data_IF_246212272961
#
_entry.id   IF_246212272961
#
_cell.length_a   1.000
_cell.length_b   1.000
_cell.length_c   1.000
_cell.angle_alpha   90.00
_cell.angle_beta   90.00
_cell.angle_gamma   90.00
#
_symmetry.space_group_name_H-M   'P 1'
#
loop_
_entity.id
_entity.type
_entity.pdbx_description
1 polymer ?
#
# COMPACT_ATOMS: atom_id res chain seq x y z
N UNK A 1 7.26 -23.29 85.19
CA UNK A 1 6.22 -21.47 85.47
C UNK A 1 6.45 -20.94 83.90
N UNK A 2 5.08 -20.50 83.69
CA UNK A 2 4.96 -19.35 82.76
C UNK A 2 4.55 -18.16 83.36
N UNK A 3 5.02 -16.78 82.77
CA UNK A 3 3.44 -16.01 82.16
C UNK A 3 4.25 -15.69 80.99
N UNK A 4 3.41 -15.40 79.95
CA UNK A 4 2.25 -14.38 79.61
C UNK A 4 2.23 -12.58 79.30
N UNK A 5 2.09 -12.34 77.97
CA UNK A 5 1.59 -11.21 77.80
C UNK A 5 2.77 -9.86 78.23
N UNK A 6 2.61 -8.88 76.87
CA UNK A 6 1.65 -8.26 76.23
C UNK A 6 2.17 -7.46 75.49
N UNK A 7 1.60 -6.73 74.08
CA UNK A 7 1.50 -5.49 73.16
C UNK A 7 1.68 -4.35 74.29
N UNK A 8 1.92 -3.03 73.30
CA UNK A 8 1.14 -1.61 72.77
C UNK A 8 2.76 -0.67 72.41
N UNK A 9 2.42 0.09 71.08
CA UNK A 9 2.43 1.68 71.34
C UNK A 9 3.61 2.28 70.94
N UNK A 10 4.12 2.42 69.68
CA UNK A 10 4.23 4.13 69.18
C UNK A 10 5.41 4.81 69.33
N UNK A 11 5.77 5.31 68.50
CA UNK A 11 7.12 6.40 68.03
C UNK A 11 7.36 6.82 66.75
N UNK A 12 7.92 8.03 66.43
CA UNK A 12 7.66 8.46 64.98
C UNK A 12 9.16 9.19 64.72
N UNK A 13 9.44 8.92 62.67
CA UNK A 13 10.62 9.11 62.48
C UNK A 13 12.03 9.66 62.46
N UNK A 14 12.83 9.49 61.97
CA UNK A 14 13.14 10.31 61.07
C UNK A 14 13.62 9.79 59.88
N UNK A 15 13.22 11.08 58.27
CA UNK A 15 13.55 11.15 57.42
C UNK A 15 14.99 10.61 56.56
N UNK A 16 14.57 9.90 55.68
CA UNK A 16 16.28 9.86 54.45
C UNK A 16 15.20 10.27 53.11
N UNK A 17 16.30 11.18 52.12
CA UNK A 17 15.59 11.75 51.35
C UNK A 17 15.44 10.47 50.66
N UNK A 18 14.62 11.60 49.47
CA UNK A 18 13.79 10.88 48.02
C UNK A 18 14.74 11.94 46.90
N UNK A 19 15.54 11.50 46.40
CA UNK A 19 15.68 12.01 44.92
C UNK A 19 16.04 10.90 43.50
N UNK A 20 16.04 11.05 42.56
CA UNK A 20 14.51 11.28 41.74
C UNK A 20 14.10 9.84 41.00
N UNK A 21 13.10 9.39 40.54
CA UNK A 21 12.32 8.52 39.28
C UNK A 21 13.44 8.70 37.98
N UNK A 22 14.18 7.46 37.55
CA UNK A 22 14.66 7.14 36.45
C UNK A 22 13.25 7.16 35.84
N UNK A 23 12.80 8.24 34.51
CA UNK A 23 12.07 8.32 33.42
C UNK A 23 12.40 7.54 32.55
N UNK A 24 11.69 5.85 32.41
CA UNK A 24 12.23 5.33 31.09
C UNK A 24 12.13 5.89 29.34
N UNK A 25 12.40 5.73 28.50
CA UNK A 25 12.63 6.73 27.67
C UNK A 25 10.95 5.92 27.02
N UNK A 26 9.87 7.08 26.39
CA UNK A 26 8.96 7.09 25.61
C UNK A 26 8.91 6.07 24.37
N UNK A 27 8.37 5.07 24.03
CA UNK A 27 7.80 4.38 23.66
C UNK A 27 7.40 5.16 22.49
N UNK A 28 7.74 5.73 20.90
CA UNK A 28 7.56 5.87 19.91
C UNK A 28 6.01 5.78 19.89
N UNK A 29 5.04 6.78 19.46
CA UNK A 29 3.65 6.57 19.09
C UNK A 29 3.48 5.20 18.02
N UNK A 30 3.03 4.17 18.85
CA UNK A 30 2.57 2.89 17.98
C UNK A 30 1.57 3.09 16.63
N UNK A 31 1.81 3.44 15.67
CA UNK A 31 0.90 3.67 14.57
C UNK A 31 -0.13 2.70 14.57
N UNK A 32 -1.34 2.85 15.52
CA UNK A 32 -2.47 1.55 15.53
C UNK A 32 -3.65 2.11 14.51
N UNK A 33 -4.17 1.64 13.81
CA UNK A 33 -4.76 1.97 12.26
C UNK A 33 -5.36 3.82 12.13
N UNK A 34 -4.64 3.79 10.95
CA UNK A 34 -5.73 5.19 10.79
C UNK A 34 -7.04 4.74 10.13
N UNK A 35 -8.05 5.14 10.43
CA UNK A 35 -9.39 4.64 9.96
C UNK A 35 -9.61 4.41 8.25
N UNK A 36 -10.11 3.86 7.90
CA UNK A 36 -10.00 3.87 6.28
C UNK A 36 -11.02 4.80 5.88
N UNK A 37 -10.55 5.41 4.49
CA UNK A 37 -11.35 7.04 4.46
C UNK A 37 -12.96 6.34 4.26
N UNK A 38 -14.03 6.86 4.96
CA UNK A 38 -15.34 6.83 4.42
C UNK A 38 -15.76 6.06 3.28
N UNK A 39 -16.85 5.56 2.93
CA UNK A 39 -16.89 4.77 1.70
C UNK A 39 -18.00 6.41 0.78
N UNK A 40 -17.68 7.50 1.22
CA UNK A 40 -18.16 8.55 0.31
C UNK A 40 -17.64 8.08 -0.61
N UNK A 41 -19.10 7.56 -1.67
CA UNK A 41 -18.64 7.40 -3.16
C UNK A 41 -18.06 8.25 -3.93
N UNK A 42 -16.79 8.54 -3.95
CA UNK A 42 -15.97 9.12 -5.44
C UNK A 42 -15.18 8.54 -5.71
N UNK A 43 -15.25 7.92 -6.82
CA UNK A 43 -14.17 7.05 -7.33
C UNK A 43 -13.37 8.30 -8.26
N UNK A 44 -12.18 8.75 -7.15
CA UNK A 44 -11.62 10.26 -7.86
C UNK A 44 -10.04 9.83 -8.45
N UNK A 45 -9.86 8.18 -9.38
CA UNK A 45 -8.68 8.24 -9.75
C UNK A 45 -9.19 7.11 -10.71
N UNK A 46 -9.44 7.83 -12.27
CA UNK A 46 -9.10 6.71 -13.12
C UNK A 46 -8.00 8.31 -13.85
N UNK A 47 -6.86 7.93 -14.19
CA UNK A 47 -5.58 8.81 -14.89
C UNK A 47 -5.56 8.28 -16.11
N UNK A 48 -5.55 8.97 -16.72
CA UNK A 48 -4.75 8.96 -18.74
C UNK A 48 -4.06 9.73 -18.65
N UNK A 49 -2.54 9.01 -19.19
CA UNK A 49 -1.52 9.76 -20.04
C UNK A 49 -2.43 10.77 -21.06
N UNK A 50 -1.96 12.43 -21.08
CA UNK A 50 -2.71 13.11 -21.66
C UNK A 50 -2.25 12.55 -23.15
N UNK A 51 -2.30 12.33 -24.36
CA UNK A 51 -2.25 12.07 -25.86
C UNK A 51 -1.56 13.61 -26.16
N UNK A 52 -1.98 14.27 -26.20
CA UNK A 52 -1.54 15.57 -26.22
C UNK A 52 0.15 15.93 -26.19
N UNK A 53 0.35 15.64 -25.22
CA UNK A 53 2.12 15.52 -24.43
C UNK A 53 2.91 14.75 -25.30
N UNK A 54 2.49 13.69 -25.49
CA UNK A 54 3.37 12.64 -26.46
C UNK A 54 2.78 12.07 -28.13
N UNK A 55 2.94 13.22 -29.33
CA UNK A 55 2.64 13.09 -30.25
C UNK A 55 3.89 11.95 -31.44
N UNK A 56 3.83 10.71 -30.64
CA UNK A 56 4.53 9.68 -31.67
C UNK A 56 3.78 8.68 -31.32
N UNK A 57 3.08 8.51 -33.02
CA UNK A 57 2.09 7.23 -33.23
C UNK A 57 3.17 5.94 -33.05
N UNK A 58 2.83 4.99 -31.91
CA UNK A 58 3.47 3.91 -31.72
C UNK A 58 3.09 2.65 -32.21
N UNK A 59 3.99 1.99 -33.51
CA UNK A 59 3.63 1.24 -34.23
C UNK A 59 3.06 -0.04 -33.18
N UNK A 60 1.91 -0.68 -33.40
CA UNK A 60 1.40 -1.84 -32.66
C UNK A 60 2.33 -3.18 -33.29
N UNK A 61 3.58 -3.02 -32.37
CA UNK A 61 3.79 -3.84 -32.30
C UNK A 61 3.31 -5.69 -31.93
N UNK A 62 4.29 -6.68 -32.72
CA UNK A 62 3.64 -8.00 -32.94
C UNK A 62 3.28 -8.37 -31.71
N UNK A 63 2.42 -9.49 -31.52
CA UNK A 63 1.71 -10.00 -30.83
C UNK A 63 2.81 -10.58 -30.05
N UNK A 64 3.90 -10.48 -29.27
CA UNK A 64 4.84 -11.11 -28.47
C UNK A 64 3.66 -12.13 -27.40
N UNK A 65 4.26 -13.39 -28.00
CA UNK A 65 3.17 -14.41 -27.23
C UNK A 65 3.82 -14.54 -26.29
N UNK A 66 3.46 -13.34 -24.96
CA UNK A 66 3.97 -14.05 -23.53
C UNK A 66 3.36 -15.52 -23.06
N UNK A 67 4.79 -16.10 -22.47
CA UNK A 67 4.63 -17.33 -21.95
C UNK A 67 3.20 -17.55 -21.36
N UNK A 68 2.24 -18.41 -22.25
CA UNK A 68 1.20 -18.24 -21.21
C UNK A 68 1.87 -19.43 -19.87
N UNK A 69 1.61 -18.77 -18.61
CA UNK A 69 1.59 -19.49 -17.81
C UNK A 69 0.27 -20.67 -17.76
N UNK A 70 1.07 -22.16 -17.94
CA UNK A 70 -0.17 -23.27 -18.11
C UNK A 70 -1.15 -23.40 -16.62
N UNK A 71 -1.00 -22.53 -15.57
CA UNK A 71 -1.35 -22.85 -14.17
C UNK A 71 -2.50 -22.19 -14.48
N UNK A 72 -3.71 -22.93 -14.10
CA UNK A 72 -4.84 -21.69 -13.71
C UNK A 72 -5.49 -21.19 -13.12
N UNK A 73 -5.14 -19.20 -13.30
CA UNK A 73 -6.13 -18.67 -12.27
C UNK A 73 -6.85 -18.83 -11.99
N UNK A 74 -7.54 -19.82 -10.92
CA UNK A 74 -8.43 -20.07 -9.91
C UNK A 74 -8.98 -19.43 -8.87
N UNK A 75 -10.18 -18.57 -9.01
CA UNK A 75 -11.03 -17.97 -7.65
C UNK A 75 -12.13 -19.21 -7.20
N UNK A 76 -11.96 -19.65 -5.84
CA UNK A 76 -12.96 -20.58 -5.06
C UNK A 76 -13.24 -20.05 -3.64
N UNK A 77 -13.77 -20.69 -3.04
CA UNK A 77 -14.84 -20.45 -2.01
C UNK A 77 -14.04 -20.31 -0.86
N UNK A 78 -11.98 -20.63 -0.92
CA UNK A 78 -11.17 -20.43 -0.05
C UNK A 78 -10.36 -19.15 0.22
N UNK A 79 -10.79 -18.36 -1.22
CA UNK A 79 -9.91 -17.11 -1.54
C UNK A 79 -11.02 -16.18 -0.40
N UNK A 80 -12.52 -16.54 0.00
CA UNK A 80 -13.43 -15.70 0.43
C UNK A 80 -12.74 -14.70 1.25
N UNK A 81 -12.94 -13.62 1.92
CA UNK A 81 -12.49 -12.67 2.97
C UNK A 81 -13.01 -13.60 3.85
N UNK A 82 -12.52 -13.17 4.92
CA UNK A 82 -13.09 -14.20 6.53
C UNK A 82 -13.97 -13.69 7.21
N UNK A 83 -14.62 -12.15 6.63
CA UNK A 83 -15.91 -11.38 7.56
C UNK A 83 -16.94 -11.30 5.87
N UNK A 84 -16.76 -11.81 4.92
CA UNK A 84 -17.54 -11.61 3.82
C UNK A 84 -17.13 -10.46 2.44
N UNK A 85 -17.51 -10.53 1.37
CA UNK A 85 -17.56 -8.74 0.73
C UNK A 85 -18.89 -8.62 0.50
N UNK A 86 -19.45 -7.61 1.40
CA UNK A 86 -20.66 -7.17 1.30
C UNK A 86 -20.78 -6.18 0.49
N UNK A 87 -19.53 -5.05 0.13
CA UNK A 87 -19.60 -3.76 0.06
C UNK A 87 -19.07 -3.89 -1.66
N UNK A 88 -18.47 -4.71 -2.78
CA UNK A 88 -17.92 -4.69 -3.77
C UNK A 88 -16.82 -3.67 -3.51
N UNK A 89 -16.04 -3.83 -2.27
CA UNK A 89 -14.71 -3.07 -1.64
C UNK A 89 -14.18 -3.07 -2.99
N UNK A 90 -13.38 -1.63 -3.06
CA UNK A 90 -12.05 -1.49 -3.64
C UNK A 90 -10.94 -2.51 -3.06
N UNK A 91 -9.95 -3.10 -4.22
CA UNK A 91 -8.85 -4.08 -3.41
C UNK A 91 -7.68 -3.00 -3.20
N UNK A 92 -7.77 -3.16 -2.02
CA UNK A 92 -6.42 -2.37 -1.44
C UNK A 92 -5.32 -3.41 -0.40
N UNK A 93 -4.13 -3.04 -1.09
CA UNK A 93 -3.21 -4.30 -0.25
C UNK A 93 -1.93 -2.98 0.11
N UNK A 94 -0.94 -4.01 0.71
CA UNK A 94 -0.05 -3.00 0.98
C UNK A 94 0.90 -4.53 -0.01
N UNK A 95 2.09 -3.41 -0.84
CA UNK A 95 3.16 -3.85 -1.45
C UNK A 95 4.16 -3.58 -1.15
N UNK A 96 4.79 -3.83 -1.46
CA UNK A 96 6.73 -4.02 -1.48
C UNK A 96 6.90 -2.73 -2.65
N UNK A 97 7.47 -1.69 -2.09
CA UNK A 97 7.93 -0.57 -2.77
C UNK A 97 9.25 -0.05 -2.59
N UNK A 98 9.96 -0.01 -3.35
CA UNK A 98 11.57 0.31 -3.01
C UNK A 98 11.81 -0.18 -1.88
N UNK A 99 11.88 -1.85 -1.37
CA UNK A 99 12.38 -2.17 0.00
C UNK A 99 11.39 -1.53 0.96
N UNK A 100 10.13 -0.77 0.66
CA UNK A 100 8.83 -0.68 2.12
C UNK A 100 7.89 -0.83 2.09
N UNK A 101 7.35 -1.52 3.31
CA UNK A 101 6.29 -2.00 2.75
C UNK A 101 5.11 -0.43 2.37
N UNK A 102 4.47 -0.26 1.01
CA UNK A 102 3.81 0.79 1.21
C UNK A 102 2.03 0.01 1.83
N UNK A 103 1.87 0.69 2.68
CA UNK A 103 -0.15 0.38 2.69
C UNK A 103 -1.13 1.35 2.02
N UNK A 104 -2.28 0.76 1.61
CA UNK A 104 -2.97 1.46 1.31
C UNK A 104 -2.87 1.48 0.14
N UNK A 105 -2.42 0.76 -0.80
CA UNK A 105 -2.10 0.75 -2.28
C UNK A 105 -3.40 0.28 -2.81
N UNK A 106 -3.77 0.86 -4.12
CA UNK A 106 -4.95 0.89 -4.73
C UNK A 106 -4.69 0.00 -6.10
N UNK A 107 -5.53 -0.71 -6.25
CA UNK A 107 -5.25 -1.78 -7.50
C UNK A 107 -6.77 -1.75 -8.41
N UNK A 108 -6.11 -0.59 -9.52
CA UNK A 108 -6.94 0.13 -10.10
C UNK A 108 -6.91 -0.38 -11.98
N UNK A 109 -7.62 -1.37 -12.03
CA UNK A 109 -7.61 -1.78 -13.77
C UNK A 109 -8.06 -0.49 -14.74
N UNK A 110 -8.63 0.52 -13.96
CA UNK A 110 -9.38 1.59 -14.71
C UNK A 110 -8.12 2.50 -15.03
N UNK A 111 -7.51 2.89 -14.35
CA UNK A 111 -5.80 3.89 -14.48
C UNK A 111 -4.96 3.31 -15.22
N UNK A 112 -4.59 3.97 -16.36
CA UNK A 112 -3.06 3.62 -17.32
C UNK A 112 -1.86 4.32 -16.64
N UNK A 113 -2.36 4.98 -15.17
CA UNK A 113 -1.05 5.47 -15.16
C UNK A 113 -1.00 4.88 -13.27
N UNK A 114 0.54 4.62 -12.87
CA UNK A 114 0.82 4.42 -11.65
C UNK A 114 1.56 5.55 -10.81
N UNK A 115 0.41 5.72 -9.74
CA UNK A 115 0.64 6.93 -8.75
C UNK A 115 1.07 6.29 -7.70
N UNK A 116 2.04 7.49 -7.48
CA UNK A 116 3.16 7.51 -5.82
C UNK A 116 2.48 9.16 -5.20
N UNK A 117 1.47 8.72 -4.21
CA UNK A 117 1.41 10.12 -3.37
C UNK A 117 2.36 11.07 -2.69
N UNK A 118 2.87 12.01 -2.79
CA UNK A 118 3.80 13.24 -2.30
C UNK A 118 3.90 12.78 -0.81
N UNK A 119 3.11 12.58 -0.20
CA UNK A 119 3.13 12.02 1.37
C UNK A 119 3.57 10.92 1.44
N UNK A 120 3.34 9.97 0.38
CA UNK A 120 3.69 8.34 0.47
C UNK A 120 5.40 8.72 0.12
N UNK A 121 5.37 9.40 -0.69
CA UNK A 121 7.09 9.48 -1.45
C UNK A 121 7.79 10.07 -0.36
N UNK A 122 7.28 10.42 0.54
CA UNK A 122 8.38 11.58 1.74
C UNK A 122 8.73 10.56 2.47
N UNK A 123 7.43 9.59 2.78
CA UNK A 123 7.59 8.79 4.20
C UNK A 123 8.67 7.59 3.93
N UNK A 124 8.52 7.17 2.39
CA UNK A 124 9.89 6.40 2.39
C UNK A 124 10.90 7.21 2.02
N UNK A 125 11.71 8.25 2.62
CA UNK A 125 12.70 8.91 2.67
C UNK A 125 13.15 9.11 1.33
N UNK A 126 12.55 9.05 0.55
CA UNK A 126 12.68 9.51 -1.69
C UNK A 126 13.15 11.23 -1.65
N UNK A 127 14.07 10.92 -2.22
CA UNK A 127 14.25 12.51 -2.45
C UNK A 127 14.00 13.02 -3.77
N UNK A 128 13.93 14.61 -3.54
CA UNK A 128 13.26 15.16 -5.27
C UNK A 128 14.45 15.08 -6.58
N UNK A 129 15.76 14.80 -6.20
CA UNK A 129 16.97 14.15 -7.10
C UNK A 129 16.70 12.81 -7.62
N UNK A 130 15.98 12.32 -6.97
CA UNK A 130 15.72 10.71 -7.52
C UNK A 130 14.63 10.84 -8.62
N UNK A 131 14.11 12.09 -8.76
CA UNK A 131 12.97 12.35 -9.54
C UNK A 131 13.33 12.72 -11.16
N UNK A 132 12.58 11.94 -12.25
CA UNK A 132 12.86 12.18 -13.85
C UNK A 132 12.38 13.14 -14.21
N UNK A 133 13.07 14.09 -15.26
CA UNK A 133 12.61 14.99 -15.63
C UNK A 133 11.29 14.56 -16.83
N UNK A 134 10.65 14.79 -16.78
CA UNK A 134 9.57 14.75 -17.58
C UNK A 134 8.28 15.41 -17.93
N UNK A 135 8.01 16.37 -19.22
CA UNK A 135 6.87 16.85 -19.39
C UNK A 135 5.59 16.32 -19.48
N UNK A 136 5.43 15.44 -19.02
CA UNK A 136 3.69 14.44 -19.09
C UNK A 136 2.88 14.94 -18.06
N UNK A 137 1.55 15.87 -18.96
CA UNK A 137 0.39 16.03 -17.43
C UNK A 137 0.30 14.53 -17.77
N UNK A 138 -1.11 14.49 -16.71
CA UNK A 138 -1.80 13.07 -16.99
C UNK A 138 -3.67 13.94 -17.01
N UNK A 139 -4.35 12.94 -17.73
CA UNK A 139 -5.59 13.39 -17.18
C UNK A 139 -6.55 12.66 -16.17
N UNK A 140 -7.15 13.52 -15.48
CA UNK A 140 -8.50 12.60 -14.75
C UNK A 140 -9.61 12.49 -15.30
N UNK A 141 -10.28 11.49 -14.42
CA UNK A 141 -11.50 10.95 -15.10
C UNK A 141 -12.93 12.10 -15.40
N UNK A 142 -12.42 13.26 -14.67
CA UNK A 142 -13.44 14.78 -15.35
C UNK A 142 -12.28 15.51 -16.77
N UNK A 143 -11.53 15.07 -17.16
CA UNK A 143 -11.03 15.35 -18.39
C UNK A 143 -10.02 17.01 -17.70
N UNK A 144 -9.71 16.80 -16.23
CA UNK A 144 -8.64 17.93 -15.74
C UNK A 144 -7.98 17.37 -15.92
N UNK A 145 -6.44 18.26 -16.11
CA UNK A 145 -5.10 18.07 -16.60
C UNK A 145 -4.12 18.13 -14.85
N UNK A 146 -3.53 17.32 -14.45
CA UNK A 146 -3.05 17.04 -13.27
C UNK A 146 -1.68 17.11 -13.91
N UNK A 147 -0.87 17.87 -13.08
CA UNK A 147 0.50 17.97 -13.46
C UNK A 147 1.26 17.27 -12.60
N UNK A 148 1.92 16.52 -12.56
CA UNK A 148 2.33 15.55 -11.46
C UNK A 148 3.41 16.28 -10.93
N UNK A 149 4.04 15.91 -9.62
CA UNK A 149 6.12 16.71 -9.48
C UNK A 149 6.22 16.62 -10.66
N UNK A 150 6.68 15.15 -10.38
CA UNK A 150 7.75 14.47 -11.83
C UNK A 150 7.72 12.91 -11.71
N UNK A 151 8.32 12.09 -12.23
CA UNK A 151 7.88 10.80 -12.35
C UNK A 151 9.25 9.74 -11.42
N UNK A 152 8.82 8.81 -11.43
CA UNK A 152 9.93 7.81 -10.47
C UNK A 152 9.92 6.65 -11.06
N UNK A 153 11.52 6.25 -11.21
CA UNK A 153 11.09 3.96 -11.61
C UNK A 153 11.41 3.07 -10.29
N UNK A 154 10.43 2.95 -9.69
CA UNK A 154 10.80 1.90 -8.24
C UNK A 154 10.56 0.39 -8.94
N UNK A 155 11.25 -0.40 -7.95
CA UNK A 155 11.02 -1.98 -7.99
C UNK A 155 9.44 -2.06 -7.18
N UNK A 156 8.36 -2.76 -7.50
CA UNK A 156 7.80 -3.34 -6.82
C UNK A 156 7.63 -4.61 -6.45
N UNK A 157 7.37 -5.05 -5.79
CA UNK A 157 7.11 -6.60 -5.37
C UNK A 157 6.05 -7.10 -4.78
N UNK A 158 5.78 -8.23 -4.97
CA UNK A 158 4.29 -8.81 -4.15
C UNK A 158 4.61 -10.28 -3.93
N UNK A 159 3.89 -11.24 -2.97
CA UNK A 159 4.69 -12.25 -2.49
C UNK A 159 3.61 -12.68 -1.30
N UNK A 160 3.35 -13.88 -1.73
CA UNK A 160 2.73 -14.70 -0.37
C UNK A 160 3.65 -16.16 -0.10
N UNK A 161 3.09 -17.45 0.33
CA UNK A 161 4.04 -17.96 0.99
C UNK A 161 4.85 -19.21 -0.01
N UNK A 162 3.82 -18.81 -1.18
CA UNK A 162 4.70 -19.82 -2.22
C UNK A 162 5.75 -18.76 -3.21
N UNK A 163 6.08 -17.61 -2.89
CA UNK A 163 7.06 -16.92 -3.48
C UNK A 163 6.65 -15.49 -4.03
N UNK A 164 7.20 -14.82 -4.44
CA UNK A 164 7.62 -13.49 -4.83
C UNK A 164 7.80 -13.06 -6.26
N UNK A 165 7.14 -12.03 -6.93
CA UNK A 165 7.54 -11.41 -8.22
C UNK A 165 7.66 -9.95 -8.04
N UNK A 166 8.80 -9.38 -9.06
CA UNK A 166 9.52 -7.71 -8.65
C UNK A 166 8.92 -7.16 -10.04
N UNK A 167 8.72 -6.00 -10.56
CA UNK A 167 8.95 -5.49 -11.51
C UNK A 167 9.14 -3.96 -11.47
N UNK A 168 9.66 -3.53 -12.54
CA UNK A 168 9.92 -1.73 -12.40
C UNK A 168 8.86 -0.97 -12.86
N UNK A 169 8.59 -0.38 -12.08
CA UNK A 169 7.23 0.76 -12.05
C UNK A 169 7.59 2.19 -12.06
N UNK A 170 6.88 2.98 -13.36
CA UNK A 170 7.08 4.40 -13.11
C UNK A 170 6.11 4.25 -12.65
N UNK A 171 6.24 5.36 -11.55
CA UNK A 171 5.44 6.08 -10.86
C UNK A 171 5.10 7.67 -11.19
N UNK A 172 3.65 8.04 -11.53
CA UNK A 172 4.07 9.89 -11.46
C UNK A 172 3.57 9.83 -9.81
N UNK A 173 4.13 11.38 -9.58
CA UNK A 173 4.38 11.42 -8.46
C UNK A 173 3.35 12.70 -8.11
N UNK A 174 2.28 12.66 -7.36
CA UNK A 174 1.46 13.62 -7.07
C UNK A 174 1.30 14.26 -6.02
N UNK A 175 1.02 15.66 -5.89
CA UNK A 175 0.76 16.24 -5.04
C UNK A 175 -0.78 16.18 -4.78
N UNK A 176 -1.43 15.60 -3.90
CA UNK A 176 -2.90 15.43 -3.90
C UNK A 176 -3.08 14.98 -2.09
N UNK A 177 -4.74 15.35 -1.64
CA UNK A 177 -4.74 14.32 -0.82
C UNK A 177 -5.38 13.63 -1.10
N UNK A 178 -5.13 12.20 -0.54
CA UNK A 178 -5.80 10.95 -0.99
C UNK A 178 -5.95 10.11 0.48
N UNK A 179 -6.84 9.19 0.24
CA UNK A 179 -7.02 7.87 1.24
C UNK A 179 -5.58 7.06 0.55
N UNK A 180 -5.31 6.92 -0.39
CA UNK A 180 -4.24 6.19 -0.65
C UNK A 180 -2.90 6.63 -0.95
N UNK A 181 -2.12 5.81 -0.54
CA UNK A 181 -0.42 5.92 -0.87
C UNK A 181 0.17 5.83 -2.12
N UNK A 182 -0.51 4.80 -3.00
CA UNK A 182 -0.25 4.11 -4.11
C UNK A 182 -1.21 3.89 -4.94
N UNK A 183 -1.43 3.93 -5.94
CA UNK A 183 -2.38 3.17 -7.17
C UNK A 183 -1.17 2.63 -7.87
N UNK A 184 -1.82 1.42 -8.56
CA UNK A 184 -1.13 1.06 -9.41
C UNK A 184 -2.44 0.40 -10.52
N UNK A 185 -1.97 0.86 -11.80
CA UNK A 185 -2.66 1.20 -12.90
C UNK A 185 -2.13 -0.43 -13.83
N UNK A 186 -3.40 -0.36 -14.42
CA UNK A 186 -3.53 -1.45 -15.55
C UNK A 186 -1.82 -1.98 -16.09
N UNK A 187 -1.38 -0.92 -16.38
CA UNK A 187 0.57 -0.99 -16.68
C UNK A 187 1.27 -1.85 -15.93
N UNK A 188 1.02 -1.51 -14.68
CA UNK A 188 1.25 -2.55 -13.74
C UNK A 188 1.45 -3.69 -13.54
N UNK A 189 -0.08 -4.12 -13.31
CA UNK A 189 -1.39 -4.80 -13.42
C UNK A 189 -1.40 -5.89 -14.47
N UNK A 190 -1.35 -5.31 -16.16
CA UNK A 190 -0.59 -6.53 -17.17
C UNK A 190 0.82 -7.50 -16.75
N UNK A 191 1.75 -6.10 -16.53
CA UNK A 191 3.39 -7.21 -16.22
C UNK A 191 3.21 -7.90 -15.58
N UNK A 192 2.39 -7.88 -14.17
CA UNK A 192 2.00 -9.13 -13.23
C UNK A 192 1.16 -10.40 -14.24
N UNK A 193 1.14 -10.11 -15.31
CA UNK A 193 -0.30 -10.73 -15.30
C UNK A 193 -1.49 -11.11 -14.16
N UNK A 194 -1.62 -9.98 -13.11
CA UNK A 194 -2.51 -9.92 -12.25
C UNK A 194 -3.92 -10.03 -12.67
N UNK A 195 -4.49 -10.22 -12.10
CA UNK A 195 -6.19 -10.76 -11.86
C UNK A 195 -7.40 -10.13 -10.89
N UNK A 196 -7.72 -9.48 -10.58
CA UNK A 196 -8.54 -8.69 -9.52
C UNK A 196 -9.40 -9.06 -9.60
N UNK A 197 -10.25 -9.56 -8.26
CA UNK A 197 -11.20 -10.32 -8.30
C UNK A 197 -11.85 -9.51 -6.95
N UNK A 198 -12.99 -8.39 -7.27
CA UNK A 198 -13.54 -7.94 -6.44
C UNK A 198 -14.31 -9.07 -5.24
N UNK A 199 -15.32 -9.75 -5.91
CA UNK A 199 -15.96 -10.99 -4.98
C UNK A 199 -15.42 -11.44 -4.09
N UNK A 200 -13.70 -11.79 -4.55
CA UNK A 200 -13.20 -12.78 -3.74
C UNK A 200 -12.26 -11.46 -2.65
N UNK A 201 -12.51 -10.19 -2.74
CA UNK A 201 -11.31 -9.34 -2.23
C UNK A 201 -9.99 -9.54 -2.38
N UNK A 202 -9.42 -10.26 -3.36
CA UNK A 202 -8.14 -10.24 -3.72
C UNK A 202 -7.89 -10.24 -5.34
N UNK A 203 -6.67 -10.15 -5.69
CA UNK A 203 -5.58 -10.07 -6.56
C UNK A 203 -4.93 -11.76 -6.63
N UNK A 204 -4.73 -12.22 -8.28
CA UNK A 204 -3.96 -13.27 -8.06
C UNK A 204 -2.96 -13.29 -9.83
N UNK A 205 -2.24 -13.62 -9.32
CA UNK A 205 -1.19 -13.59 -10.40
C UNK A 205 0.23 -14.72 -11.06
N UNK A 206 0.34 -15.15 -11.93
CA UNK A 206 0.82 -16.53 -12.55
C UNK A 206 2.37 -15.97 -11.82
N UNK A 207 3.43 -17.03 -11.31
CA UNK A 207 4.62 -17.01 -11.58
C UNK A 207 5.27 -18.30 -12.18
N UNK A 208 6.27 -18.19 -12.86
CA UNK A 208 6.93 -19.40 -13.56
C UNK A 208 6.72 -21.10 -12.61
N UNK A 209 6.42 -21.16 -11.49
CA UNK A 209 6.45 -22.17 -10.76
C UNK A 209 4.99 -21.94 -9.94
N UNK A 210 4.06 -20.83 -9.42
CA UNK A 210 2.97 -20.80 -8.34
C UNK A 210 1.81 -20.07 -9.08
N UNK A 211 0.65 -19.88 -7.99
CA UNK A 211 0.38 -18.88 -8.22
C UNK A 211 0.17 -17.93 -6.69
N UNK A 212 0.39 -16.30 -7.16
CA UNK A 212 0.78 -15.71 -5.72
C UNK A 212 -0.79 -15.07 -5.30
N UNK A 213 -1.21 -15.17 -4.54
CA UNK A 213 -2.42 -14.49 -4.11
C UNK A 213 -1.97 -13.51 -2.97
N UNK A 214 -2.42 -12.41 -3.85
CA UNK A 214 -2.63 -11.05 -2.82
C UNK A 214 -3.93 -10.29 -2.16
N UNK A 215 -4.43 -10.90 -0.75
CA UNK A 215 -5.46 -10.39 -0.27
C UNK A 215 -5.45 -8.56 -0.27
N UNK A 216 -6.39 -8.26 -0.63
CA UNK A 216 -6.97 -7.15 -0.01
C UNK A 216 -7.11 -6.79 1.27
N UNK A 217 -7.25 -5.84 1.81
CA UNK A 217 -7.33 -5.70 3.48
C UNK A 217 -9.01 -5.49 3.75
N UNK A 218 -9.37 -5.89 4.21
CA UNK A 218 -10.73 -6.26 4.73
C UNK A 218 -11.29 -5.05 5.86
N UNK A 219 -12.20 -3.98 5.24
CA UNK A 219 -12.16 -2.82 6.19
C UNK A 219 -13.06 -3.46 7.72
#
# INVERSE_FOLDING_TARGET
MAPTFTAAQKGKAPEVAEAPAKTSPSTGPSQAGRPYPPATRTINAIFSIDPTSHRQAAEVGGISEQHASSIPLTFCNKDLPQQGNLHYDLIVVVACIAYFDVWRVLLDSGSTADILFESAFLQMGLKEANLLCAETTLLDFSGERVQPLRFISLPVSFGDDNGHALSMVNFAVIKAKSGYNAILGRTTLNSFGMVISTPYLCSKFPTSSCIITIRGDAK
#
